data_IF_533178465922
#
_entry.id   IF_533178465922
#
_cell.length_a   1.000
_cell.length_b   1.000
_cell.length_c   1.000
_cell.angle_alpha   90.00
_cell.angle_beta   90.00
_cell.angle_gamma   90.00
#
_symmetry.space_group_name_H-M   'P 1'
#
loop_
_entity.id
_entity.type
_entity.pdbx_description
1 polymer ?
#
# COMPACT_ATOMS: atom_id res chain seq x y z
N UNK A 1 5.06 -28.82 -68.03
CA UNK A 1 4.01 -28.13 -66.95
C UNK A 1 4.12 -28.02 -65.31
N UNK A 2 4.77 -26.73 -64.85
CA UNK A 2 4.84 -27.12 -63.22
C UNK A 2 3.76 -26.68 -62.69
N UNK A 3 2.95 -27.59 -61.95
CA UNK A 3 1.77 -26.76 -60.90
C UNK A 3 2.63 -26.04 -59.61
N UNK A 4 1.72 -24.76 -59.92
CA UNK A 4 1.84 -23.77 -58.70
C UNK A 4 1.45 -24.34 -57.46
N UNK A 5 2.12 -24.71 -56.15
CA UNK A 5 2.10 -25.02 -55.30
C UNK A 5 1.28 -23.74 -54.66
N UNK A 6 0.25 -23.66 -54.22
CA UNK A 6 -0.11 -22.40 -53.44
C UNK A 6 0.22 -22.89 -51.99
N UNK A 7 1.32 -22.66 -51.23
CA UNK A 7 1.15 -22.89 -49.68
C UNK A 7 0.41 -21.67 -48.78
N UNK A 8 -0.39 -22.64 -48.56
CA UNK A 8 -1.28 -21.94 -47.65
C UNK A 8 -0.82 -22.02 -46.00
N UNK A 9 -0.25 -20.53 -46.40
CA UNK A 9 0.92 -20.19 -44.72
C UNK A 9 -0.63 -19.56 -43.89
N UNK A 10 -1.10 -20.83 -43.13
CA UNK A 10 -1.65 -20.61 -42.00
C UNK A 10 -0.99 -19.56 -40.98
N UNK A 11 -1.12 -18.37 -41.45
CA UNK A 11 -0.94 -17.66 -40.04
C UNK A 11 -1.45 -17.83 -38.74
N UNK A 12 -0.82 -18.68 -38.02
CA UNK A 12 -1.39 -19.06 -36.47
C UNK A 12 -1.26 -17.92 -35.76
N UNK A 13 -2.32 -17.08 -35.68
CA UNK A 13 -2.20 -15.53 -34.86
C UNK A 13 -2.40 -15.80 -33.19
N UNK A 14 -0.92 -16.08 -33.14
CA UNK A 14 -1.26 -16.37 -31.42
C UNK A 14 -2.17 -15.45 -30.56
N UNK A 15 -2.94 -15.00 -30.29
CA UNK A 15 -4.14 -13.81 -29.72
C UNK A 15 -2.71 -14.05 -28.18
N UNK A 16 -2.37 -12.97 -27.75
CA UNK A 16 -1.85 -12.70 -26.50
C UNK A 16 -3.09 -12.98 -25.86
N UNK A 17 -3.21 -14.07 -24.72
CA UNK A 17 -3.76 -14.31 -23.80
C UNK A 17 -3.17 -13.24 -22.60
N UNK A 18 -4.13 -11.96 -22.53
CA UNK A 18 -3.80 -11.15 -21.48
C UNK A 18 -4.61 -11.65 -20.19
N UNK A 19 -3.33 -12.28 -19.50
CA UNK A 19 -4.28 -12.31 -18.13
C UNK A 19 -4.11 -11.31 -17.20
N UNK A 20 -5.72 -11.08 -17.20
CA UNK A 20 -6.10 -9.86 -16.23
C UNK A 20 -5.50 -10.53 -15.06
N UNK A 21 -4.53 -10.69 -14.40
CA UNK A 21 -4.20 -10.51 -13.01
C UNK A 21 -5.14 -9.55 -11.99
N UNK A 22 -6.62 -9.55 -11.92
CA UNK A 22 -7.20 -8.98 -11.00
C UNK A 22 -6.58 -9.75 -9.55
N UNK A 23 -5.48 -8.24 -8.80
CA UNK A 23 -5.08 -8.31 -8.14
C UNK A 23 -6.17 -8.26 -6.77
N UNK A 24 -6.69 -9.13 -6.38
CA UNK A 24 -8.14 -8.88 -5.00
C UNK A 24 -7.08 -8.76 -3.99
N UNK A 25 -7.99 -7.75 -3.62
CA UNK A 25 -7.70 -7.42 -1.66
C UNK A 25 -6.29 -6.56 -1.68
N UNK A 26 -6.20 -6.51 -3.00
CA UNK A 26 -5.15 -5.11 -2.76
C UNK A 26 -5.79 -3.44 -2.55
N UNK A 27 -5.83 -3.06 -1.69
CA UNK A 27 -6.04 -1.80 -1.21
C UNK A 27 -4.90 -0.30 -0.65
N UNK A 28 -4.55 0.02 -1.89
CA UNK A 28 -3.68 0.94 -2.08
C UNK A 28 -4.40 2.62 -1.57
N UNK A 29 -3.68 3.55 -0.73
CA UNK A 29 -3.78 4.72 -0.58
C UNK A 29 -2.63 5.41 -0.07
N UNK A 30 -2.97 6.95 -0.81
CA UNK A 30 -1.54 7.66 -0.67
C UNK A 30 -2.36 8.49 0.37
N UNK A 31 -1.58 8.50 1.18
CA UNK A 31 -1.24 10.17 2.25
C UNK A 31 -0.31 11.40 1.15
N UNK A 32 -0.58 12.14 1.15
CA UNK A 32 0.18 13.43 0.72
C UNK A 32 0.10 14.61 1.81
N UNK A 33 1.46 14.87 1.92
CA UNK A 33 1.90 16.05 3.07
C UNK A 33 2.45 16.57 2.30
N UNK A 34 3.16 17.71 3.33
CA UNK A 34 3.76 18.96 2.75
C UNK A 34 5.47 18.50 2.49
N UNK A 35 5.89 17.52 3.00
CA UNK A 35 7.08 16.62 2.82
C UNK A 35 6.87 15.39 2.34
N UNK A 36 6.15 14.92 2.31
CA UNK A 36 6.23 13.28 2.26
C UNK A 36 4.89 13.18 1.07
N UNK A 37 5.00 11.89 0.81
CA UNK A 37 4.23 11.16 0.17
C UNK A 37 4.45 9.39 0.34
N UNK A 38 3.06 9.15 0.89
CA UNK A 38 2.92 7.94 1.68
C UNK A 38 2.24 6.73 0.92
N UNK A 39 2.33 5.87 0.45
CA UNK A 39 1.32 5.01 0.02
C UNK A 39 1.21 3.98 1.14
N UNK A 40 0.16 3.15 1.23
CA UNK A 40 -0.21 2.68 2.61
C UNK A 40 -0.77 1.09 1.35
N UNK A 41 -0.01 0.04 1.26
CA UNK A 41 -0.70 -0.87 1.00
C UNK A 41 -1.41 -2.25 1.99
N UNK A 42 -2.52 -2.30 2.08
CA UNK A 42 -3.29 -3.56 3.16
C UNK A 42 -3.12 -4.79 2.05
N UNK A 43 -1.93 -5.81 2.67
CA UNK A 43 -2.06 -7.02 1.91
C UNK A 43 -3.13 -7.95 2.28
N UNK A 44 -3.87 -8.26 3.25
CA UNK A 44 -4.69 -8.88 4.27
C UNK A 44 -5.92 -9.07 3.17
N UNK A 45 -6.80 -9.97 3.25
CA UNK A 45 -8.66 -10.28 2.93
C UNK A 45 -9.36 -9.02 3.26
N UNK A 46 -10.34 -8.50 2.50
CA UNK A 46 -10.67 -7.08 3.34
C UNK A 46 -11.82 -7.79 3.94
N UNK A 47 -11.86 -8.69 4.51
CA UNK A 47 -12.84 -9.27 5.61
C UNK A 47 -11.93 -9.23 6.80
N UNK A 48 -10.87 -9.13 6.50
CA UNK A 48 -10.59 -9.04 8.29
C UNK A 48 -9.94 -7.54 8.41
N UNK A 49 -10.51 -7.43 9.71
CA UNK A 49 -10.63 -6.10 10.04
C UNK A 49 -9.29 -5.60 11.01
N UNK A 50 -8.55 -6.59 11.65
CA UNK A 50 -7.38 -6.48 11.53
C UNK A 50 -5.95 -7.14 11.08
N UNK A 51 -4.99 -6.00 10.53
CA UNK A 51 -4.21 -6.28 9.36
C UNK A 51 -2.71 -6.44 9.60
N UNK A 52 -2.00 -7.63 10.13
CA UNK A 52 -0.58 -7.52 10.31
C UNK A 52 0.11 -7.55 9.17
N UNK A 53 0.23 -7.11 7.71
CA UNK A 53 0.53 -7.21 6.94
C UNK A 53 0.36 -6.19 5.76
N UNK A 54 0.90 -4.52 6.51
CA UNK A 54 0.97 -3.82 6.02
C UNK A 54 2.19 -3.45 5.10
N UNK A 55 1.99 -2.45 4.05
CA UNK A 55 3.40 -1.96 3.59
C UNK A 55 2.93 -0.86 3.55
N UNK A 56 4.27 0.04 4.10
CA UNK A 56 4.12 1.79 3.46
C UNK A 56 5.87 1.85 2.98
N UNK A 57 5.22 2.43 1.69
CA UNK A 57 6.25 3.57 1.03
C UNK A 57 6.51 4.73 1.09
N UNK A 58 7.02 5.70 1.48
CA UNK A 58 7.50 6.73 1.87
C UNK A 58 8.37 7.85 1.25
N UNK A 59 7.92 8.32 0.40
CA UNK A 59 8.93 9.05 -0.16
C UNK A 59 8.57 10.52 0.14
N UNK A 60 10.57 11.03 0.72
CA UNK A 60 10.51 12.56 0.94
C UNK A 60 10.81 13.18 -0.17
N UNK A 61 10.17 14.04 -0.10
CA UNK A 61 9.50 15.39 -1.78
C UNK A 61 10.80 15.92 -2.05
N UNK A 62 11.66 16.21 -0.82
CA UNK A 62 12.67 17.30 -0.78
C UNK A 62 13.86 16.63 -1.65
N UNK A 63 14.33 15.51 -0.91
CA UNK A 63 15.17 14.48 -1.55
C UNK A 63 15.52 14.04 -2.81
N UNK A 64 13.67 12.79 -3.15
CA UNK A 64 13.53 11.93 -3.83
C UNK A 64 13.68 11.08 -3.35
N UNK A 65 14.08 10.38 -2.14
CA UNK A 65 14.38 9.52 -1.32
C UNK A 65 13.44 8.61 -1.14
N UNK A 66 13.34 7.51 -0.70
CA UNK A 66 12.34 6.61 -0.40
C UNK A 66 12.49 5.61 0.62
N UNK A 67 11.51 5.57 1.13
CA UNK A 67 11.79 3.82 1.95
C UNK A 67 10.62 3.30 1.97
N UNK A 68 11.14 1.82 2.54
CA UNK A 68 10.16 1.12 2.39
C UNK A 68 10.10 0.04 3.35
N UNK A 69 8.91 -0.01 4.35
CA UNK A 69 8.48 -0.67 5.93
C UNK A 69 7.16 -1.63 5.92
N UNK A 70 7.49 -2.32 6.57
CA UNK A 70 6.13 -3.39 7.25
C UNK A 70 5.29 -2.72 8.24
N UNK A 71 4.26 -3.15 8.36
CA UNK A 71 3.66 -3.08 9.91
C UNK A 71 2.30 -3.38 9.54
N UNK A 72 1.26 -3.10 10.54
CA UNK A 72 -0.07 -3.41 10.84
C UNK A 72 -0.49 -2.08 10.77
N UNK A 73 -1.94 -2.55 11.46
CA UNK A 73 -3.15 -1.66 11.96
C UNK A 73 -2.99 -1.49 13.18
N UNK A 74 -3.51 -0.21 13.67
CA UNK A 74 -3.75 0.15 14.78
C UNK A 74 -5.35 0.38 14.97
N UNK A 75 -5.87 -0.05 16.17
CA UNK A 75 -7.31 0.16 16.74
C UNK A 75 -7.43 0.51 17.85
N UNK A 76 -8.84 1.60 18.70
CA UNK A 76 -8.65 1.64 19.35
C UNK A 76 -9.33 0.05 20.19
N UNK A 77 -9.17 -0.43 21.11
CA UNK A 77 -9.35 -1.81 22.05
C UNK A 77 -11.01 -1.20 23.00
N UNK A 78 -12.01 -2.20 22.80
CA UNK A 78 -13.36 -2.28 23.33
C UNK A 78 -13.22 -1.98 24.57
N UNK A 79 -14.53 -1.95 25.11
CA UNK A 79 -14.59 -2.35 26.64
C UNK A 79 -13.78 -3.40 26.89
N UNK A 80 -13.49 -4.71 26.49
CA UNK A 80 -13.44 -5.82 26.95
C UNK A 80 -11.05 -5.63 27.08
N UNK A 81 -11.06 -4.97 26.89
CA UNK A 81 -9.84 -4.23 26.40
C UNK A 81 -8.88 -5.46 25.44
N UNK A 82 -9.37 -6.29 24.84
CA UNK A 82 -8.75 -7.21 24.09
C UNK A 82 -9.67 -7.26 22.64
N UNK A 83 -10.75 -6.77 22.20
CA UNK A 83 -10.98 -7.19 20.85
C UNK A 83 -11.04 -5.51 19.96
N UNK A 84 -10.61 -5.44 18.97
CA UNK A 84 -10.26 -4.99 18.44
C UNK A 84 -11.52 -4.01 18.11
N UNK A 85 -11.75 -2.75 18.50
CA UNK A 85 -13.19 -1.47 17.93
C UNK A 85 -12.67 -0.69 16.90
N UNK A 86 -11.78 0.55 17.40
CA UNK A 86 -12.72 1.55 16.68
C UNK A 86 -10.72 1.61 15.76
N UNK A 87 -11.13 1.65 14.51
CA UNK A 87 -9.82 2.21 13.47
C UNK A 87 -8.77 3.15 13.69
N UNK A 88 -7.74 3.22 13.87
CA UNK A 88 -7.01 4.45 14.20
C UNK A 88 -6.02 4.62 13.04
N UNK A 89 -5.29 3.91 12.26
CA UNK A 89 -4.49 3.63 11.51
C UNK A 89 -3.64 2.91 11.53
N UNK A 90 -2.49 3.20 11.11
CA UNK A 90 -1.35 2.03 10.61
C UNK A 90 0.04 2.46 11.86
N UNK A 91 0.69 1.39 12.03
CA UNK A 91 2.23 1.41 12.65
C UNK A 91 3.16 1.07 12.12
N UNK A 92 4.35 1.52 11.79
CA UNK A 92 5.42 0.48 10.79
C UNK A 92 6.53 0.68 12.30
N UNK A 93 7.53 0.07 11.79
CA UNK A 93 8.77 0.27 13.12
C UNK A 93 9.74 -0.25 12.28
N UNK A 94 10.98 0.84 12.31
CA UNK A 94 11.98 0.67 11.75
C UNK A 94 13.55 0.73 13.05
N UNK A 95 14.23 -0.59 13.76
CA UNK A 95 14.99 -0.35 14.52
C UNK A 95 14.42 0.79 15.54
N UNK A 96 14.48 2.08 16.11
CA UNK A 96 14.02 2.69 17.34
C UNK A 96 13.25 4.07 16.36
N UNK A 97 12.69 4.12 15.10
CA UNK A 97 11.77 4.29 14.54
C UNK A 97 10.59 3.85 14.40
N UNK A 98 9.41 4.91 15.05
CA UNK A 98 8.47 4.26 15.19
C UNK A 98 7.63 5.42 14.16
N UNK A 99 6.64 4.94 13.08
CA UNK A 99 5.79 5.58 11.80
C UNK A 99 4.38 5.24 12.28
N UNK A 100 4.04 6.26 12.61
CA UNK A 100 2.25 6.36 12.49
C UNK A 100 2.22 7.06 11.57
N UNK A 101 0.25 6.04 10.74
CA UNK A 101 0.08 7.69 9.70
C UNK A 101 -1.61 7.04 10.13
N UNK A 102 -2.67 8.05 10.73
CA UNK A 102 -3.70 8.01 11.52
C UNK A 102 -4.74 8.10 10.08
N UNK A 103 -6.01 7.88 10.70
CA UNK A 103 -7.36 7.66 9.81
C UNK A 103 -7.59 9.40 9.32
N UNK A 104 -7.02 9.92 10.34
CA UNK A 104 -7.32 11.36 9.71
C UNK A 104 -6.07 12.44 8.97
N UNK A 105 -5.05 11.50 8.52
CA UNK A 105 -4.43 12.31 7.66
C UNK A 105 -3.47 12.49 8.44
N UNK A 106 -2.66 12.35 9.57
CA UNK A 106 -1.55 12.38 10.20
C UNK A 106 -0.15 11.72 10.04
N UNK A 107 0.54 12.20 9.67
CA UNK A 107 1.47 11.26 9.44
C UNK A 107 3.24 11.69 10.78
N UNK A 108 3.31 10.85 11.64
CA UNK A 108 4.09 10.89 12.72
C UNK A 108 5.15 10.20 12.49
N UNK A 109 6.20 10.32 13.33
CA UNK A 109 7.71 9.92 12.95
C UNK A 109 8.27 10.23 14.74
N UNK A 110 8.71 8.97 14.82
CA UNK A 110 9.37 9.12 16.71
C UNK A 110 10.60 8.08 16.07
N UNK A 111 12.10 8.63 16.98
CA UNK A 111 13.07 8.04 17.08
C UNK A 111 13.04 8.08 18.60
N UNK A 112 12.25 6.93 18.86
CA UNK A 112 12.33 6.65 20.71
C UNK A 112 11.55 7.52 21.12
N UNK A 113 11.30 7.99 22.18
CA UNK A 113 10.78 9.16 22.59
C UNK A 113 10.46 10.51 21.43
N UNK A 114 11.47 10.81 20.96
CA UNK A 114 11.45 12.14 20.19
C UNK A 114 10.61 12.31 18.97
N UNK A 115 10.00 13.26 18.84
CA UNK A 115 8.95 13.59 17.69
C UNK A 115 9.78 14.25 16.52
N UNK A 116 9.77 13.42 15.36
CA UNK A 116 10.66 14.03 14.54
C UNK A 116 10.13 15.31 13.11
N UNK A 117 8.85 14.00 13.03
CA UNK A 117 7.71 14.54 12.08
C UNK A 117 6.64 14.34 12.41
N UNK A 118 5.75 15.41 12.22
CA UNK A 118 4.60 15.74 12.81
C UNK A 118 3.67 16.35 11.24
N UNK A 119 3.10 15.75 10.44
CA UNK A 119 2.49 16.98 9.62
C UNK A 119 1.35 16.29 9.12
N UNK A 120 0.16 16.74 8.83
CA UNK A 120 -0.87 16.43 8.70
C UNK A 120 -0.99 16.88 6.42
N UNK A 121 -1.94 15.72 6.40
CA UNK A 121 -1.77 16.16 4.56
C UNK A 121 -3.67 15.63 4.28
N UNK A 122 -3.98 15.20 3.29
CA UNK A 122 -4.70 14.59 2.93
C UNK A 122 -4.94 12.93 2.06
N UNK A 123 -5.36 12.30 2.54
CA UNK A 123 -5.73 10.96 1.71
C UNK A 123 -6.01 11.29 0.19
N UNK A 124 -5.66 10.38 -0.68
CA UNK A 124 -6.51 9.74 -2.04
C UNK A 124 -6.34 8.68 -2.28
N UNK A 125 -7.84 8.06 -2.33
CA UNK A 125 -7.89 6.97 -2.80
C UNK A 125 -7.66 6.47 -3.93
N UNK A 126 -6.53 5.79 -4.42
CA UNK A 126 -6.36 5.02 -5.88
C UNK A 126 -7.60 4.16 -5.91
N UNK A 127 -8.98 4.80 -6.51
CA UNK A 127 -9.83 3.26 -7.38
C UNK A 127 -9.28 2.18 -8.62
#
# INVERSE_FOLDING_TARGET
MKGIQARLITVITLLPISILLLAEGVLAETLKTKNFNVTITRNCLEEIVTCDDVTYVGRDLSTGKSIRLKGRTMHRLCADRVTPCRFLGYEFRNRNYRYLVTTEGTLQVYQGTKLLVNEEGTWDSQD
#
